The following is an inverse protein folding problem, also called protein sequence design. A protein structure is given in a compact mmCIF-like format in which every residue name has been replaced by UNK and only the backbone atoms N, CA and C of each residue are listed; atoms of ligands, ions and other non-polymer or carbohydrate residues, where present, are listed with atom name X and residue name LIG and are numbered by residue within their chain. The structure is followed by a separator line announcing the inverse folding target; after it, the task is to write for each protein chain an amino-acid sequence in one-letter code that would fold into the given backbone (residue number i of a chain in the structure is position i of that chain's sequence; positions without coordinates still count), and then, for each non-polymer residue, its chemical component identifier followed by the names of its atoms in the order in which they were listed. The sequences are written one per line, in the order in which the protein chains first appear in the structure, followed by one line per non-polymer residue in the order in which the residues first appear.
data_IF_173419231786
#
_entry.id   IF_173419231786
#
_cell.length_a   1.000
_cell.length_b   1.000
_cell.length_c   1.000
_cell.angle_alpha   90.00
_cell.angle_beta   90.00
_cell.angle_gamma   90.00
#
_symmetry.space_group_name_H-M   'P 1'
#
loop_
_entity.id
_entity.type
_entity.pdbx_description
1 polymer ?
#
# COMPACT_ATOMS: atom_id res chain seq x y z
N UNK A 1 5.96 7.05 -24.91
CA UNK A 1 6.54 6.38 -23.65
C UNK A 1 7.96 6.38 -23.49
N UNK A 2 8.50 7.08 -22.74
CA UNK A 2 10.11 6.94 -22.27
C UNK A 2 10.43 5.87 -21.87
N UNK A 3 11.57 5.32 -22.10
CA UNK A 3 12.62 3.75 -21.70
C UNK A 3 12.05 4.39 -20.22
N UNK A 4 12.98 4.86 -19.60
CA UNK A 4 12.91 5.47 -18.11
C UNK A 4 11.78 5.36 -17.47
N UNK A 5 10.67 5.84 -18.05
CA UNK A 5 9.31 5.40 -17.86
C UNK A 5 8.58 3.84 -17.21
N UNK A 6 9.19 3.19 -18.02
CA UNK A 6 8.78 1.53 -18.12
C UNK A 6 10.05 0.64 -17.44
N UNK A 7 11.21 1.61 -17.22
CA UNK A 7 11.64 0.42 -16.07
C UNK A 7 11.46 1.00 -14.62
N UNK A 8 11.31 2.36 -14.34
CA UNK A 8 10.49 2.90 -12.94
C UNK A 8 9.48 1.94 -12.67
N UNK A 9 7.98 1.88 -13.77
CA UNK A 9 6.98 1.08 -13.56
C UNK A 9 7.48 -0.48 -13.32
N UNK A 10 8.23 -0.92 -14.59
CA UNK A 10 8.83 -2.07 -13.82
C UNK A 10 9.44 -2.54 -12.44
N UNK A 11 10.15 -1.96 -12.21
CA UNK A 11 11.06 -1.83 -10.92
C UNK A 11 9.97 -2.01 -10.01
N UNK A 12 9.28 -0.97 -9.81
CA UNK A 12 8.33 -0.63 -8.88
C UNK A 12 7.01 -1.84 -8.91
N UNK A 13 6.72 -3.21 -10.02
CA UNK A 13 6.11 -3.95 -9.73
C UNK A 13 6.72 -4.89 -9.51
N UNK A 14 8.07 -5.10 -9.57
CA UNK A 14 8.85 -6.14 -9.25
C UNK A 14 8.68 -6.08 -7.54
N UNK A 15 8.93 -4.66 -7.07
CA UNK A 15 9.26 -4.35 -5.50
C UNK A 15 7.71 -4.22 -4.65
N UNK A 16 6.62 -4.39 -5.59
CA UNK A 16 5.76 -4.77 -4.83
C UNK A 16 5.36 -5.99 -4.66
N UNK A 17 5.48 -6.55 -5.62
CA UNK A 17 5.33 -8.10 -6.11
C UNK A 17 5.53 -8.90 -4.88
N UNK A 18 7.19 -8.59 -4.47
CA UNK A 18 8.45 -9.01 -3.89
C UNK A 18 8.38 -8.67 -2.37
N UNK A 19 6.85 -8.05 -2.33
CA UNK A 19 6.63 -7.42 -0.43
C UNK A 19 5.36 -8.12 -0.21
N UNK A 20 4.56 -8.60 -1.16
CA UNK A 20 3.46 -9.23 -1.38
C UNK A 20 2.10 -8.41 -1.75
N UNK A 21 2.56 -7.24 -2.04
CA UNK A 21 1.52 -6.29 -2.69
C UNK A 21 0.88 -6.97 -4.29
N UNK A 22 -0.63 -7.42 -4.40
CA UNK A 22 -1.10 -7.48 -5.90
C UNK A 22 -0.45 -6.72 -6.80
N UNK A 23 -0.33 -8.14 -8.32
CA UNK A 23 0.56 -7.89 -9.03
C UNK A 23 -0.68 -6.75 -10.03
N UNK A 24 -1.67 -6.23 -9.98
CA UNK A 24 -2.39 -5.65 -10.27
C UNK A 24 -2.82 -4.39 -9.95
N UNK A 25 -1.38 -3.90 -9.13
CA UNK A 25 -2.12 -2.39 -8.55
C UNK A 25 -1.71 -1.84 -9.56
N UNK A 26 -1.98 -0.76 -10.12
CA UNK A 26 -2.11 0.26 -10.67
C UNK A 26 -0.56 1.28 -10.74
N UNK A 27 0.22 1.55 -11.06
CA UNK A 27 1.35 2.42 -10.66
C UNK A 27 1.43 3.32 -11.77
N UNK A 28 1.69 4.68 -11.07
CA UNK A 28 1.45 5.77 -11.94
C UNK A 28 3.08 6.42 -11.28
N UNK A 29 3.54 7.22 -12.17
CA UNK A 29 4.81 7.73 -12.05
C UNK A 29 5.37 9.33 -13.16
N UNK A 30 5.51 9.94 -12.55
CA UNK A 30 5.35 11.30 -13.13
C UNK A 30 7.17 11.55 -13.27
N UNK A 31 7.42 11.88 -14.27
CA UNK A 31 8.87 12.14 -14.40
C UNK A 31 9.47 13.81 -14.65
N UNK A 32 8.54 14.22 -14.02
CA UNK A 32 8.57 15.80 -14.10
C UNK A 32 9.98 16.63 -13.60
N UNK A 33 10.58 15.63 -12.82
CA UNK A 33 12.50 16.13 -12.38
C UNK A 33 12.08 17.42 -11.08
N UNK A 34 10.82 17.49 -10.46
CA UNK A 34 10.69 18.49 -9.23
C UNK A 34 10.71 17.56 -8.47
N UNK A 35 11.67 18.04 -6.89
CA UNK A 35 12.10 17.38 -5.59
C UNK A 35 10.24 17.18 -4.88
N UNK A 36 9.96 16.06 -5.06
CA UNK A 36 8.75 15.12 -4.39
C UNK A 36 7.99 14.15 -5.67
N UNK A 37 8.31 14.48 -6.76
CA UNK A 37 8.26 13.38 -7.98
C UNK A 37 8.87 11.99 -7.09
N UNK A 38 7.99 10.95 -7.58
CA UNK A 38 7.96 9.38 -7.22
C UNK A 38 7.36 8.42 -7.80
N UNK A 39 7.27 7.66 -6.90
CA UNK A 39 6.14 6.60 -7.67
C UNK A 39 4.49 6.49 -6.77
N UNK A 40 3.73 6.64 -7.38
CA UNK A 40 2.21 6.08 -6.54
C UNK A 40 1.93 4.84 -7.24
N UNK A 41 0.77 4.36 -6.41
CA UNK A 41 -0.02 3.27 -6.65
C UNK A 41 -1.26 3.20 -6.05
N UNK A 42 -2.18 2.44 -6.74
CA UNK A 42 -3.54 2.41 -6.56
C UNK A 42 -3.93 1.28 -6.88
N UNK A 43 -5.12 0.93 -5.91
CA UNK A 43 -6.03 -0.60 -6.17
C UNK A 43 -6.75 -1.00 -5.00
N UNK A 44 -7.18 -1.81 -4.79
CA UNK A 44 -7.77 -2.71 -3.96
C UNK A 44 -7.16 -3.79 -2.90
N UNK A 45 -7.52 -4.08 -2.35
CA UNK A 45 -7.09 -5.20 -1.00
C UNK A 45 -7.90 -5.55 -0.70
N UNK A 46 -8.36 -7.01 -1.04
CA UNK A 46 -9.33 -7.78 -0.31
C UNK A 46 -9.02 -8.11 1.02
N UNK A 47 -9.59 -8.71 2.32
CA UNK A 47 -9.43 -9.79 3.09
C UNK A 47 -8.46 -11.02 2.94
N UNK A 48 -8.23 -11.33 2.03
CA UNK A 48 -7.13 -12.57 1.74
C UNK A 48 -5.95 -11.87 1.64
N UNK A 49 -5.68 -10.69 0.35
CA UNK A 49 -4.86 -10.05 0.28
C UNK A 49 -3.94 -9.45 1.44
N UNK A 50 -4.76 -8.73 2.21
CA UNK A 50 -4.68 -8.45 3.54
C UNK A 50 -3.95 -9.29 4.49
N UNK A 51 -4.34 -10.27 4.75
CA UNK A 51 -4.00 -11.48 5.74
C UNK A 51 -2.59 -12.31 5.41
N UNK A 52 -2.62 -11.81 3.69
CA UNK A 52 -0.91 -12.08 3.58
C UNK A 52 0.04 -11.22 3.54
N UNK A 53 -0.37 -10.18 3.49
CA UNK A 53 0.26 -8.77 3.59
C UNK A 53 0.62 -8.43 5.23
N UNK A 54 -0.20 -8.24 5.90
CA UNK A 54 0.09 -8.09 7.24
C UNK A 54 1.69 -8.56 7.72
N UNK A 55 1.77 -10.34 7.62
CA UNK A 55 2.87 -10.52 7.85
C UNK A 55 4.09 -10.26 7.57
N UNK A 56 4.18 -9.75 6.05
CA UNK A 56 5.20 -9.26 5.51
C UNK A 56 5.29 -7.91 6.31
N UNK A 57 4.75 -7.15 6.60
CA UNK A 57 5.10 -5.79 7.14
C UNK A 57 5.20 -6.31 8.48
N UNK A 58 4.68 -7.05 9.40
CA UNK A 58 5.43 -6.96 10.38
C UNK A 58 6.91 -7.66 10.89
N UNK A 59 7.25 -8.58 9.73
CA UNK A 59 8.73 -9.24 9.45
C UNK A 59 9.74 -7.80 9.11
N UNK A 60 9.57 -6.71 8.25
CA UNK A 60 9.59 -5.66 8.28
C UNK A 60 10.21 -4.43 9.13
N UNK A 61 9.07 -5.20 10.29
CA UNK A 61 9.21 -4.51 11.80
C UNK A 61 8.45 -2.89 11.65
N UNK A 62 7.45 -2.66 10.77
CA UNK A 62 6.55 -1.43 10.11
C UNK A 62 5.51 -1.59 11.46
N UNK A 63 4.93 -3.22 11.80
CA UNK A 63 4.20 -3.55 12.91
C UNK A 63 4.62 -4.60 13.56
N UNK A 64 4.39 -4.77 14.95
CA UNK A 64 4.74 -5.63 15.60
C UNK A 64 3.84 -7.10 15.52
N UNK A 65 4.63 -7.61 15.88
CA UNK A 65 4.03 -9.12 15.36
C UNK A 65 2.89 -9.88 16.59
N UNK A 66 2.49 -9.21 17.52
CA UNK A 66 0.71 -9.20 18.27
C UNK A 66 -0.04 -8.31 17.68
N UNK A 67 -0.16 -7.21 17.25
CA UNK A 67 -1.05 -6.69 16.70
C UNK A 67 -1.25 -7.34 15.05
N UNK A 68 -0.32 -7.53 14.84
CA UNK A 68 -0.26 -8.10 13.59
C UNK A 68 -1.48 -9.53 13.44
N UNK A 69 -1.16 -10.22 14.99
CA UNK A 69 -1.28 -11.67 14.53
C UNK A 69 -3.48 -10.91 15.07
N UNK A 70 -3.16 -10.77 15.88
CA UNK A 70 -5.00 -9.68 16.46
C UNK A 70 -5.59 -9.21 15.06
N UNK A 71 -4.54 -8.47 14.11
CA UNK A 71 -5.67 -7.86 12.96
C UNK A 71 -5.86 -9.39 11.91
N UNK A 72 -4.84 -10.25 12.00
CA UNK A 72 -4.94 -11.60 10.68
C UNK A 72 -6.36 -12.49 11.43
N UNK A 73 -6.56 -12.48 12.46
CA UNK A 73 -7.65 -13.32 13.00
C UNK A 73 -9.05 -12.42 12.53
N UNK A 74 -8.85 -11.09 12.81
CA UNK A 74 -10.04 -9.73 12.89
C UNK A 74 -10.74 -10.32 11.27
N UNK A 75 -9.33 -10.10 10.49
CA UNK A 75 -9.63 -10.15 8.68
C UNK A 75 -10.41 -11.38 8.28
N UNK A 76 -9.15 -11.84 8.80
CA UNK A 76 -9.31 -13.41 7.95
C UNK A 76 -10.85 -14.23 7.92
N UNK A 77 -11.00 -14.54 6.59
CA UNK A 77 -12.48 -14.64 6.09
C UNK A 77 -14.12 -13.87 6.35
N UNK A 78 -13.49 -12.48 6.30
CA UNK A 78 -14.17 -11.28 6.35
C UNK A 78 -14.77 -10.56 5.10
N UNK A 79 -14.73 -10.01 4.54
CA UNK A 79 -15.47 -9.42 3.68
C UNK A 79 -14.54 -7.79 3.50
N UNK A 80 -13.90 -7.58 4.85
CA UNK A 80 -13.05 -6.22 4.55
C UNK A 80 -12.39 -5.84 3.06
N UNK A 81 -11.98 -4.80 2.98
CA UNK A 81 -11.41 -4.20 1.90
C UNK A 81 -10.84 -3.80 1.99
N UNK A 82 -9.47 -2.74 1.74
CA UNK A 82 -9.14 -1.69 1.67
C UNK A 82 -8.82 -1.06 0.40
N UNK A 83 -9.06 0.37 -0.04
CA UNK A 83 -9.05 1.05 -1.12
C UNK A 83 -8.10 1.85 -1.41
N UNK A 84 -6.76 1.60 -1.93
CA UNK A 84 -5.86 2.98 -2.81
C UNK A 84 -6.51 3.49 -3.20
N UNK A 85 -6.76 4.63 -3.15
CA UNK A 85 -6.98 5.75 -4.36
C UNK A 85 -6.53 7.29 -4.32
N UNK A 86 -5.94 7.86 -5.54
CA UNK A 86 -6.03 9.23 -5.81
C UNK A 86 -6.55 10.26 -5.14
N UNK A 87 -5.78 10.83 -4.27
CA UNK A 87 -6.27 12.29 -3.90
C UNK A 87 -5.93 13.80 -3.86
N UNK A 88 -6.10 14.57 -3.84
CA UNK A 88 -6.28 16.04 -4.81
C UNK A 88 -5.00 16.10 -5.30
N UNK A 89 -4.16 15.68 -4.85
CA UNK A 89 -2.34 15.98 -4.89
C UNK A 89 -1.62 15.03 -5.81
N UNK A 90 -2.46 14.09 -6.24
CA UNK A 90 -1.84 12.96 -7.40
C UNK A 90 -2.41 13.99 -8.95
N UNK A 91 -2.92 15.37 -8.69
CA UNK A 91 -3.11 15.68 -9.94
C UNK A 91 -2.22 16.33 -10.60
N UNK A 92 -1.29 16.94 -9.48
CA UNK A 92 0.13 17.88 -9.63
C UNK A 92 1.28 16.96 -9.37
N UNK A 93 1.20 15.11 -8.96
CA UNK A 93 2.45 14.74 -8.23
C UNK A 93 2.54 13.40 -8.39
N UNK A 94 3.43 12.55 -8.10
CA UNK A 94 3.04 11.03 -7.83
C UNK A 94 4.05 10.59 -6.53
N UNK A 95 4.19 10.22 -5.91
CA UNK A 95 4.21 9.77 -4.40
C UNK A 95 3.55 9.34 -3.33
N UNK A 96 3.87 8.27 -1.93
CA UNK A 96 3.24 7.83 -1.13
C UNK A 96 1.60 9.26 -0.61
N UNK A 97 2.65 10.16 -0.44
CA UNK A 97 1.18 11.05 0.25
C UNK A 97 0.11 11.56 -1.05
N UNK A 98 0.30 11.23 -2.12
CA UNK A 98 -0.90 11.11 -3.04
C UNK A 98 -1.87 10.62 -3.21
N UNK A 99 -1.95 9.14 -2.02
CA UNK A 99 -2.47 8.21 -2.07
C UNK A 99 -3.60 8.04 -0.60
N UNK A 100 -4.52 8.15 -0.95
CA UNK A 100 -5.56 8.32 0.10
C UNK A 100 -5.57 6.76 0.12
N UNK A 101 -6.66 6.23 1.88
CA UNK A 101 -6.54 4.55 2.20
C UNK A 101 -8.18 4.82 2.42
N UNK A 102 -9.02 4.06 1.90
CA UNK A 102 -10.46 3.71 2.61
C UNK A 102 -10.55 2.59 2.72
N UNK A 103 -10.99 2.15 3.84
CA UNK A 103 -12.01 0.64 4.07
C UNK A 103 -13.24 0.95 4.01
N UNK A 104 -13.80 -0.41 3.43
CA UNK A 104 -15.27 -1.09 3.26
C UNK A 104 -15.63 -2.32 3.35
N UNK A 105 -16.64 -2.17 4.09
CA UNK A 105 -17.57 -4.18 4.05
C UNK A 105 -16.89 -4.41 5.77
N UNK A 106 -16.19 -3.47 6.56
CA UNK A 106 -15.98 -3.98 7.76
C UNK A 106 -16.97 -4.74 8.57
N UNK A 107 -16.22 -5.96 8.90
CA UNK A 107 -17.47 -6.66 10.16
C UNK A 107 -17.57 -6.19 11.60
N UNK A 108 -19.03 -6.50 11.70
CA UNK A 108 -19.84 -5.73 12.88
C UNK A 108 -18.56 -5.72 14.10
N UNK A 109 -17.69 -6.93 14.29
CA UNK A 109 -16.47 -7.57 15.45
C UNK A 109 -15.33 -6.35 15.10
N UNK A 110 -15.34 -5.48 13.70
CA UNK A 110 -14.00 -4.78 13.77
C UNK A 110 -13.78 -3.62 14.15
N UNK A 111 -13.06 -3.48 15.81
CA UNK A 111 -13.19 -2.42 16.41
C UNK A 111 -12.24 -0.84 15.75
N UNK A 112 -12.73 -0.13 16.20
CA UNK A 112 -11.97 1.22 15.53
C UNK A 112 -10.42 1.22 15.96
N UNK A 113 -9.95 0.60 16.77
CA UNK A 113 -8.55 0.14 17.44
C UNK A 113 -7.79 -0.61 16.10
N UNK A 114 -8.56 -2.20 16.00
CA UNK A 114 -7.88 -2.62 14.79
C UNK A 114 -8.17 -1.76 13.22
N UNK A 115 -9.20 -1.26 12.71
CA UNK A 115 -9.30 -0.60 11.96
C UNK A 115 -8.16 1.00 11.96
N UNK A 116 -7.89 1.25 12.65
CA UNK A 116 -6.37 2.16 13.09
C UNK A 116 -5.12 1.58 12.79
N UNK A 117 -5.03 0.34 13.63
CA UNK A 117 -4.01 -0.19 13.50
C UNK A 117 -3.75 -0.16 11.81
N UNK A 118 -4.71 -1.24 11.26
CA UNK A 118 -4.36 -1.65 9.52
C UNK A 118 -4.36 -0.70 8.92
N UNK A 119 -4.77 0.89 9.01
CA UNK A 119 -4.45 2.02 7.82
C UNK A 119 -3.11 2.93 8.25
N UNK A 120 -3.08 2.23 9.81
CA UNK A 120 -1.49 2.70 10.31
C UNK A 120 -0.16 2.43 9.37
N UNK A 121 -0.56 0.63 9.62
CA UNK A 121 0.42 -0.28 8.67
C UNK A 121 0.38 -0.01 7.25
N UNK A 122 -0.16 -0.29 6.93
CA UNK A 122 -0.21 -0.28 5.37
C UNK A 122 0.15 0.92 5.13
N UNK A 123 -0.42 2.38 5.97
CA UNK A 123 0.44 3.68 5.56
C UNK A 123 1.81 3.85 5.38
N UNK A 124 2.45 3.15 6.35
CA UNK A 124 3.97 2.89 6.98
C UNK A 124 4.53 1.77 5.64
N UNK A 125 3.85 0.99 5.08
CA UNK A 125 4.57 0.17 4.33
C UNK A 125 4.34 0.58 2.76
N UNK A 126 3.28 1.49 2.57
CA UNK A 126 3.14 2.49 1.78
C UNK A 126 4.96 3.38 1.22
N UNK A 127 4.68 4.19 2.68
CA UNK A 127 6.07 5.29 2.41
C UNK A 127 6.82 4.42 2.14
N UNK A 128 7.22 2.97 2.73
CA UNK A 128 8.73 2.64 2.67
C UNK A 128 8.73 1.80 1.24
N UNK A 129 7.66 1.62 0.64
CA UNK A 129 7.45 0.82 -0.65
C UNK A 129 8.20 2.64 -1.79
N UNK A 130 7.35 3.46 -1.94
CA UNK A 130 7.55 4.48 -2.42
C UNK A 130 9.14 5.19 -2.18
N UNK A 131 9.47 5.10 -1.16
CA UNK A 131 10.58 5.61 -1.04
C UNK A 131 11.51 4.38 -1.21
N UNK A 132 11.80 3.74 -1.11
CA UNK A 132 12.50 2.33 -1.83
C UNK A 132 12.81 2.85 -3.42
N UNK A 133 11.82 3.38 -4.15
CA UNK A 133 11.32 2.93 -5.53
C UNK A 133 12.30 4.38 -5.79
N UNK A 134 12.06 5.38 -4.90
CA UNK A 134 12.41 6.86 -5.64
C UNK A 134 14.02 6.72 -5.18
N UNK A 135 14.58 6.35 -4.05
CA UNK A 135 16.02 6.11 -3.94
C UNK A 135 16.98 5.63 -5.02
N UNK A 136 15.94 4.59 -6.12
CA UNK A 136 16.64 3.88 -6.94
C UNK A 136 17.68 4.61 -8.05
#
# INVERSE_FOLDING_TARGET
MNTAYRFIHRHTRNTLVARGWPADMDIQTRLSYAQGDGVAFYGSLTAAQLVHLLPEIALRGLMDAHNMRELVDEVAGSSLSVRLYPNKLSRQYAHSGTISLEYNDCPDGLSERHAVMLLKALRAEINHVCGCVAAG
#
